data_IF_822081432430
#
_entry.id   IF_822081432430
#
_cell.length_a   1.000
_cell.length_b   1.000
_cell.length_c   1.000
_cell.angle_alpha   90.00
_cell.angle_beta   90.00
_cell.angle_gamma   90.00
#
_symmetry.space_group_name_H-M   'P 1'
#
loop_
_entity.id
_entity.type
_entity.pdbx_description
1 polymer ?
#
# COMPACT_ATOMS: atom_id res chain seq x y z
N UNK A 1 -52.76 -41.54 -9.39
CA UNK A 1 -51.67 -41.89 -8.66
C UNK A 1 -50.67 -40.81 -9.30
N UNK A 2 -51.02 -39.64 -8.72
CA UNK A 2 -50.21 -38.41 -9.63
C UNK A 2 -48.66 -37.95 -8.35
N UNK A 3 -47.76 -38.04 -9.14
CA UNK A 3 -46.44 -37.86 -8.93
C UNK A 3 -46.27 -36.25 -8.41
N UNK A 4 -46.34 -35.37 -7.43
CA UNK A 4 -45.76 -34.07 -7.46
C UNK A 4 -44.45 -34.17 -6.90
N UNK A 5 -43.32 -33.42 -8.00
CA UNK A 5 -42.08 -32.94 -7.86
C UNK A 5 -42.38 -31.99 -6.54
N UNK A 6 -41.50 -32.21 -5.50
CA UNK A 6 -40.97 -30.82 -5.08
C UNK A 6 -39.84 -30.37 -5.17
N UNK A 7 -39.80 -29.50 -6.20
CA UNK A 7 -38.29 -28.74 -6.69
C UNK A 7 -37.88 -27.90 -5.48
N UNK A 8 -36.95 -28.42 -4.63
CA UNK A 8 -35.92 -27.88 -3.47
C UNK A 8 -35.28 -26.32 -4.05
N UNK A 9 -35.72 -25.52 -3.77
CA UNK A 9 -35.16 -23.80 -4.28
C UNK A 9 -34.14 -23.87 -3.40
N UNK A 10 -33.14 -24.42 -3.87
CA UNK A 10 -31.41 -23.83 -2.91
C UNK A 10 -31.34 -22.68 -3.57
N UNK A 11 -31.88 -21.42 -2.90
CA UNK A 11 -31.37 -20.05 -2.57
C UNK A 11 -30.04 -19.84 -2.08
N UNK A 12 -29.09 -20.18 -2.67
CA UNK A 12 -27.67 -19.20 -2.07
C UNK A 12 -27.52 -17.82 -1.73
N UNK A 13 -27.79 -17.66 -0.28
CA UNK A 13 -27.79 -16.01 -0.17
C UNK A 13 -25.79 -16.14 -0.12
N UNK A 14 -26.06 -15.60 -0.97
CA UNK A 14 -24.53 -14.98 -1.52
C UNK A 14 -24.56 -13.71 -0.27
N UNK A 15 -23.99 -13.93 1.08
CA UNK A 15 -23.42 -12.58 2.04
C UNK A 15 -22.85 -11.78 1.24
N UNK A 16 -23.23 -10.74 0.57
CA UNK A 16 -21.69 -9.54 0.17
C UNK A 16 -21.14 -9.45 1.59
N UNK A 17 -19.83 -10.60 1.62
CA UNK A 17 -18.74 -10.50 2.25
C UNK A 17 -18.49 -8.19 1.99
N UNK A 18 -18.86 -7.75 3.14
CA UNK A 18 -18.24 -6.37 3.13
C UNK A 18 -16.77 -6.44 3.27
N UNK A 19 -15.96 -6.92 2.22
CA UNK A 19 -14.66 -6.68 2.58
C UNK A 19 -13.98 -5.85 2.91
N UNK A 20 -13.95 -5.24 4.45
CA UNK A 20 -12.56 -4.21 4.69
C UNK A 20 -11.47 -4.39 4.12
N UNK A 21 -11.87 -3.27 3.05
CA UNK A 21 -10.55 -2.66 2.43
C UNK A 21 -9.34 -2.96 3.22
N UNK A 22 -8.62 -3.27 3.91
CA UNK A 22 -6.99 -3.16 3.93
C UNK A 22 -6.14 -3.31 2.85
N UNK A 23 -5.29 -2.04 3.15
CA UNK A 23 -4.66 -2.27 2.07
C UNK A 23 -2.95 -2.63 2.72
N UNK A 24 -2.48 -3.19 1.63
CA UNK A 24 -1.08 -4.13 2.62
C UNK A 24 -0.23 -2.95 1.80
N UNK A 25 1.29 -3.09 2.09
CA UNK A 25 2.41 -2.36 1.72
C UNK A 25 3.09 -3.27 0.72
N UNK A 26 2.70 -2.72 -0.57
CA UNK A 26 3.32 -3.32 -2.43
C UNK A 26 4.22 -2.95 -2.77
N UNK A 27 4.06 -1.76 -2.86
CA UNK A 27 4.97 -0.41 -3.39
C UNK A 27 6.14 0.38 -2.28
N UNK A 28 7.14 0.84 -3.11
CA UNK A 28 7.95 1.25 -1.81
C UNK A 28 8.02 2.87 -2.05
N UNK A 29 8.50 3.71 -1.44
CA UNK A 29 8.62 5.06 -1.58
C UNK A 29 8.58 5.85 -2.52
N UNK A 30 9.39 5.24 -3.44
CA UNK A 30 9.25 5.80 -5.26
C UNK A 30 7.89 5.33 -6.21
N UNK A 31 6.80 4.43 -5.46
CA UNK A 31 5.35 4.09 -5.47
C UNK A 31 6.13 3.23 -6.71
N UNK A 32 7.01 2.52 -6.96
CA UNK A 32 7.36 1.26 -7.50
C UNK A 32 6.55 0.07 -6.84
N UNK A 33 6.12 -1.24 -7.62
CA UNK A 33 5.69 -2.50 -7.16
C UNK A 33 6.93 -3.06 -6.67
N UNK A 34 7.08 -3.81 -5.44
CA UNK A 34 7.76 -4.48 -4.86
C UNK A 34 7.53 -5.91 -5.37
N UNK A 35 9.07 -6.39 -5.71
CA UNK A 35 8.81 -7.81 -5.92
C UNK A 35 9.27 -8.33 -5.02
N UNK A 36 8.11 -9.66 -5.07
CA UNK A 36 8.48 -10.84 -3.77
C UNK A 36 9.54 -11.79 -3.91
N UNK A 37 10.84 -11.94 -3.44
CA UNK A 37 12.10 -12.17 -3.53
C UNK A 37 11.66 -14.35 -3.85
N UNK A 38 10.62 -14.68 -3.43
CA UNK A 38 10.76 -15.82 -3.42
C UNK A 38 9.68 -16.27 -4.82
N UNK A 39 9.39 -15.43 -5.99
CA UNK A 39 8.74 -15.68 -7.26
C UNK A 39 10.02 -15.11 -8.10
N UNK A 40 11.31 -14.91 -7.41
CA UNK A 40 12.62 -14.55 -8.63
C UNK A 40 13.18 -16.22 -9.03
N UNK A 41 13.15 -16.51 -10.05
CA UNK A 41 13.76 -18.19 -10.73
C UNK A 41 15.54 -18.00 -10.30
N UNK A 42 15.71 -19.53 -10.71
CA UNK A 42 17.02 -19.41 -10.49
C UNK A 42 17.53 -19.65 -12.27
N UNK A 43 18.51 -18.83 -11.95
CA UNK A 43 19.00 -18.37 -13.73
C UNK A 43 18.48 -17.05 -14.07
N UNK A 44 19.20 -16.85 -14.84
CA UNK A 44 18.53 -15.56 -15.82
C UNK A 44 18.41 -16.01 -16.92
N UNK A 45 17.16 -16.22 -17.08
CA UNK A 45 16.57 -16.61 -18.70
C UNK A 45 15.58 -16.01 -18.66
N UNK A 46 14.73 -16.42 -20.01
CA UNK A 46 13.06 -16.50 -20.43
C UNK A 46 12.17 -16.26 -19.69
N UNK A 47 11.94 -16.53 -18.30
CA UNK A 47 11.46 -16.92 -16.77
C UNK A 47 11.68 -15.90 -15.82
N UNK A 48 12.75 -14.76 -16.12
CA UNK A 48 13.00 -13.77 -15.57
C UNK A 48 11.96 -12.62 -15.83
N UNK A 49 10.87 -13.21 -15.50
CA UNK A 49 10.19 -11.89 -15.96
C UNK A 49 9.95 -10.07 -15.43
N UNK A 50 10.44 -10.12 -14.29
CA UNK A 50 10.72 -8.91 -13.37
C UNK A 50 12.07 -8.81 -13.43
N UNK A 51 12.63 -9.06 -14.57
CA UNK A 51 14.24 -9.00 -14.67
C UNK A 51 15.31 -8.84 -13.51
N UNK A 52 15.02 -10.16 -13.11
CA UNK A 52 15.66 -10.65 -12.15
C UNK A 52 16.28 -12.51 -12.01
N UNK A 53 17.19 -13.10 -11.63
CA UNK A 53 17.45 -14.21 -11.41
C UNK A 53 18.68 -14.40 -10.06
N UNK A 54 18.38 -15.86 -9.54
CA UNK A 54 18.80 -16.29 -8.34
C UNK A 54 20.48 -17.24 -9.40
N UNK A 55 22.11 -16.60 -9.38
CA UNK A 55 22.48 -17.46 -10.43
C UNK A 55 24.03 -17.57 -9.41
N UNK A 56 24.21 -18.81 -9.21
CA UNK A 56 25.58 -19.37 -8.54
C UNK A 56 25.11 -18.97 -6.52
N UNK A 57 23.85 -18.49 -6.26
CA UNK A 57 23.49 -18.50 -5.25
C UNK A 57 23.35 -16.69 -4.94
N UNK A 58 23.53 -15.85 -6.07
CA UNK A 58 23.44 -14.79 -6.06
C UNK A 58 22.32 -14.05 -6.48
N UNK A 59 22.11 -13.07 -6.23
CA UNK A 59 20.51 -12.41 -6.88
C UNK A 59 21.20 -11.42 -7.56
N UNK A 60 21.00 -11.40 -9.43
CA UNK A 60 21.57 -10.60 -9.94
C UNK A 60 20.54 -10.09 -10.96
N UNK A 61 20.41 -8.85 -11.48
CA UNK A 61 19.98 -8.12 -12.42
C UNK A 61 20.11 -8.79 -13.60
N UNK A 62 18.94 -9.34 -14.43
CA UNK A 62 19.24 -10.38 -15.67
C UNK A 62 20.04 -9.54 -17.29
N UNK A 63 20.07 -8.26 -17.14
CA UNK A 63 20.14 -8.04 -18.04
C UNK A 63 22.14 -7.49 -18.17
N UNK A 64 22.11 -6.81 -16.83
CA UNK A 64 23.55 -6.89 -16.13
C UNK A 64 24.38 -8.31 -16.65
N UNK A 65 23.87 -9.02 -16.05
CA UNK A 65 24.15 -10.53 -15.37
C UNK A 65 24.81 -11.05 -16.95
N UNK A 66 23.38 -11.05 -17.65
CA UNK A 66 24.60 -12.03 -19.46
C UNK A 66 25.03 -11.01 -20.07
N UNK A 67 25.19 -9.54 -20.12
CA UNK A 67 25.94 -8.35 -20.44
C UNK A 67 27.64 -8.62 -19.85
N UNK A 68 27.51 -9.01 -18.78
CA UNK A 68 29.06 -9.18 -18.65
C UNK A 68 29.48 -10.89 -18.96
N UNK A 69 28.48 -11.69 -19.01
CA UNK A 69 28.96 -13.23 -19.45
C UNK A 69 29.47 -13.00 -21.03
N UNK A 70 29.18 -12.18 -21.82
CA UNK A 70 29.03 -11.83 -23.10
C UNK A 70 30.71 -11.50 -23.18
N UNK A 71 30.84 -10.36 -22.55
CA UNK A 71 32.00 -9.03 -22.24
C UNK A 71 32.99 -9.86 -21.87
N UNK A 72 33.00 -10.81 -21.24
CA UNK A 72 34.42 -11.54 -20.25
C UNK A 72 33.42 -11.80 -18.37
N UNK A 73 34.08 -12.48 -17.96
CA UNK A 73 33.56 -12.90 -16.43
C UNK A 73 32.94 -11.85 -15.73
N UNK A 74 34.15 -10.62 -15.68
CA UNK A 74 34.03 -10.06 -14.66
C UNK A 74 33.30 -8.42 -15.04
N UNK A 75 32.22 -9.09 -13.48
CA UNK A 75 31.05 -7.65 -13.77
C UNK A 75 31.94 -6.01 -13.44
N UNK A 76 31.51 -5.22 -14.36
CA UNK A 76 31.96 -3.57 -14.19
C UNK A 76 31.93 -3.38 -12.35
N UNK A 77 32.96 -2.50 -11.85
CA UNK A 77 32.80 -2.07 -10.63
C UNK A 77 31.51 -1.16 -10.24
N UNK A 78 30.99 -0.74 -11.50
CA UNK A 78 29.97 0.16 -11.20
C UNK A 78 28.66 -0.62 -10.52
N UNK A 79 28.37 -2.16 -11.64
CA UNK A 79 27.16 -2.46 -11.08
C UNK A 79 27.31 -3.34 -10.38
N UNK A 80 28.40 -3.68 -9.67
CA UNK A 80 28.60 -4.07 -7.92
C UNK A 80 28.88 -2.76 -7.05
N UNK A 81 29.05 -2.08 -7.26
CA UNK A 81 28.19 -0.92 -6.34
C UNK A 81 27.03 -0.67 -6.17
N UNK A 82 26.28 -0.45 -7.51
CA UNK A 82 24.69 -0.92 -7.41
C UNK A 82 24.43 -2.39 -6.57
N UNK A 83 24.65 -3.47 -7.07
CA UNK A 83 24.57 -4.50 -6.51
C UNK A 83 24.42 -4.67 -4.95
N UNK A 84 25.60 -3.82 -4.83
CA UNK A 84 25.84 -3.57 -3.00
C UNK A 84 24.81 -2.63 -2.09
N UNK A 85 24.40 -1.69 -3.32
CA UNK A 85 23.46 -0.59 -3.13
C UNK A 85 21.94 -1.02 -2.41
N UNK A 86 21.66 -1.71 -3.84
CA UNK A 86 20.52 -2.11 -3.61
C UNK A 86 19.58 -3.73 -3.80
N UNK A 87 20.65 -4.45 -3.52
CA UNK A 87 20.52 -5.96 -3.90
C UNK A 87 21.15 -6.55 -2.68
N UNK A 88 21.82 -6.04 -1.77
CA UNK A 88 22.20 -6.56 -0.87
C UNK A 88 22.28 -6.07 0.85
N UNK A 89 21.46 -6.74 1.66
CA UNK A 89 20.96 -6.22 2.89
C UNK A 89 21.94 -5.62 3.92
N UNK A 90 22.78 -6.59 3.95
CA UNK A 90 24.30 -6.60 4.65
C UNK A 90 25.44 -7.05 3.62
N UNK A 91 25.20 -6.15 2.50
CA UNK A 91 26.60 -6.36 1.95
C UNK A 91 27.70 -5.34 2.14
N UNK A 92 29.19 -5.54 1.49
CA UNK A 92 30.19 -4.18 1.38
C UNK A 92 30.64 -4.75 0.41
N UNK A 93 31.42 -3.71 -0.37
CA UNK A 93 32.05 -3.71 -1.26
C UNK A 93 33.90 -3.96 -0.34
N UNK A 94 34.12 -5.31 -1.48
CA UNK A 94 36.21 -5.11 -1.09
C UNK A 94 36.34 -5.62 -2.38
N UNK A 95 37.53 -5.54 -2.64
CA UNK A 95 38.19 -5.74 -4.20
C UNK A 95 37.32 -5.85 -5.36
N UNK A 96 36.70 -4.42 -5.16
CA UNK A 96 35.76 -3.93 -6.65
C UNK A 96 34.48 -4.93 -6.56
N UNK A 97 34.38 -6.10 -5.64
CA UNK A 97 32.74 -7.06 -5.43
C UNK A 97 32.14 -6.89 -4.84
N UNK A 98 31.25 -6.87 -4.49
CA UNK A 98 30.30 -7.09 -3.55
C UNK A 98 30.02 -8.39 -2.92
N UNK A 99 30.76 -8.27 -1.67
CA UNK A 99 30.05 -9.65 -0.69
C UNK A 99 29.21 -8.95 0.54
N UNK A 100 28.76 -10.80 0.90
CA UNK A 100 28.09 -10.26 2.23
C UNK A 100 28.89 -9.98 3.34
N UNK A 101 28.48 -9.09 4.41
CA UNK A 101 29.55 -8.99 5.50
C UNK A 101 29.77 -10.11 6.28
N UNK A 102 30.95 -10.57 7.46
CA UNK A 102 31.21 -11.22 7.79
C UNK A 102 30.01 -11.74 8.56
N UNK A 103 29.37 -12.72 8.94
CA UNK A 103 28.17 -13.38 9.37
C UNK A 103 27.15 -13.26 8.73
N UNK A 104 26.74 -12.80 7.65
CA UNK A 104 25.74 -12.84 6.56
C UNK A 104 26.21 -13.75 5.41
N UNK A 105 24.84 -13.69 5.03
CA UNK A 105 25.00 -15.26 3.73
C UNK A 105 23.62 -15.02 2.86
N UNK A 106 23.44 -15.76 2.07
CA UNK A 106 22.64 -16.04 0.83
C UNK A 106 22.45 -14.89 -0.36
N UNK A 107 21.62 -14.94 -1.00
CA UNK A 107 21.22 -14.10 -2.59
C UNK A 107 21.68 -12.51 -2.58
N UNK A 108 20.64 -12.30 -1.07
CA UNK A 108 20.43 -10.74 -0.75
C UNK A 108 21.59 -10.32 0.58
N UNK A 109 22.18 -11.32 1.17
CA UNK A 109 22.89 -10.87 2.16
C UNK A 109 22.08 -10.61 3.42
N UNK A 110 20.98 -11.50 3.69
CA UNK A 110 20.19 -11.41 4.43
C UNK A 110 20.03 -11.93 5.81
N UNK A 111 20.63 -13.49 5.40
CA UNK A 111 20.76 -14.55 6.55
C UNK A 111 22.07 -14.64 7.34
N UNK A 112 21.64 -15.05 8.82
CA UNK A 112 22.75 -14.63 9.75
C UNK A 112 23.27 -16.22 9.72
N UNK A 113 24.78 -16.13 10.36
CA UNK A 113 25.29 -17.26 10.60
C UNK A 113 24.78 -18.37 11.49
N UNK A 114 24.55 -17.15 12.85
CA UNK A 114 24.39 -17.06 14.29
C UNK A 114 22.50 -17.63 14.55
N UNK A 115 21.98 -17.87 13.31
CA UNK A 115 20.66 -18.25 13.14
C UNK A 115 20.53 -19.66 12.53
N UNK A 116 19.08 -20.53 12.86
CA UNK A 116 19.09 -21.82 12.09
C UNK A 116 18.57 -21.78 10.95
N UNK A 117 18.84 -22.54 10.16
CA UNK A 117 18.33 -23.16 8.64
C UNK A 117 17.19 -21.91 8.33
N UNK A 118 16.61 -21.00 7.62
CA UNK A 118 15.40 -20.45 7.27
C UNK A 118 15.82 -19.27 8.21
N UNK A 119 16.29 -19.39 8.66
CA UNK A 119 15.94 -18.10 10.13
C UNK A 119 17.02 -16.52 9.67
N UNK A 120 16.51 -15.44 10.38
CA UNK A 120 17.47 -14.19 9.57
C UNK A 120 17.39 -14.18 11.31
N UNK A 121 18.36 -12.66 10.89
CA UNK A 121 18.68 -11.86 12.66
C UNK A 121 17.39 -10.23 12.59
N UNK A 122 16.79 -10.54 13.31
CA UNK A 122 15.62 -9.03 13.39
C UNK A 122 15.94 -8.40 14.98
N UNK A 123 16.53 -7.35 14.96
CA UNK A 123 16.84 -6.72 16.70
C UNK A 123 17.48 -7.98 17.58
N UNK A 124 18.29 -8.48 16.86
CA UNK A 124 19.22 -9.45 17.87
C UNK A 124 18.74 -10.86 18.42
N UNK A 125 16.91 -11.19 17.63
CA UNK A 125 16.45 -12.22 17.51
C UNK A 125 16.45 -13.13 16.13
N UNK A 126 16.76 -14.55 16.56
CA UNK A 126 16.46 -15.30 15.14
C UNK A 126 15.27 -15.23 14.66
N UNK A 127 14.70 -14.69 13.43
CA UNK A 127 13.15 -14.93 13.11
C UNK A 127 12.88 -15.31 11.91
N UNK A 128 11.93 -16.01 11.20
CA UNK A 128 11.76 -16.42 9.82
C UNK A 128 12.62 -15.67 9.02
N UNK A 129 12.54 -14.38 8.73
CA UNK A 129 12.78 -13.59 8.26
C UNK A 129 12.89 -11.99 8.57
N UNK A 130 13.59 -11.19 7.95
CA UNK A 130 13.90 -9.97 8.77
C UNK A 130 12.36 -9.24 8.40
N UNK A 131 11.47 -9.71 7.74
CA UNK A 131 10.22 -8.71 7.65
C UNK A 131 9.21 -9.40 9.13
N UNK A 132 8.83 -8.37 9.65
CA UNK A 132 7.91 -8.68 10.86
C UNK A 132 6.39 -9.25 10.76
N UNK A 133 5.35 -9.63 11.34
CA UNK A 133 3.84 -10.06 11.08
C UNK A 133 3.78 -10.05 9.65
N UNK A 134 4.35 -11.38 9.33
CA UNK A 134 3.97 -12.17 8.26
C UNK A 134 4.56 -11.46 6.76
N UNK A 135 5.47 -10.24 6.82
CA UNK A 135 6.05 -9.60 5.93
C UNK A 135 6.84 -10.69 4.89
N UNK A 136 6.67 -10.38 3.82
CA UNK A 136 7.57 -10.73 2.53
C UNK A 136 8.51 -10.16 2.26
N UNK A 137 9.35 -10.50 1.96
CA UNK A 137 11.05 -9.90 1.15
C UNK A 137 10.88 -9.61 -0.03
N UNK A 138 10.82 -8.42 -0.38
CA UNK A 138 10.63 -7.62 -1.57
C UNK A 138 11.92 -6.72 -2.20
N UNK A 139 11.88 -7.01 -3.39
CA UNK A 139 12.62 -6.46 -4.33
C UNK A 139 12.05 -4.51 -4.72
N UNK A 140 12.91 -3.79 -3.88
CA UNK A 140 12.38 -2.87 -4.25
C UNK A 140 13.08 -1.78 -5.13
N UNK A 141 12.92 -0.97 -5.62
CA UNK A 141 13.36 0.02 -6.85
C UNK A 141 15.35 0.68 -5.94
N UNK A 142 14.87 0.61 -5.01
CA UNK A 142 16.25 1.56 -4.46
C UNK A 142 16.68 0.54 -3.27
N UNK A 143 16.20 -0.55 -2.53
CA UNK A 143 17.21 -1.03 -1.75
C UNK A 143 16.18 -2.75 -1.53
N UNK A 144 16.58 -3.95 -1.12
CA UNK A 144 15.55 -4.67 -0.57
C UNK A 144 15.01 -4.40 0.66
N UNK A 145 13.66 -4.80 0.67
CA UNK A 145 12.43 -4.43 2.01
C UNK A 145 11.57 -5.13 2.04
N UNK A 146 10.57 -4.90 2.23
CA UNK A 146 9.21 -5.84 3.10
C UNK A 146 8.05 -5.40 2.11
N UNK A 147 7.13 -6.22 1.56
CA UNK A 147 5.73 -6.04 1.26
C UNK A 147 5.14 -6.48 2.96
N UNK A 148 3.99 -5.74 3.16
CA UNK A 148 3.96 -5.98 4.37
C UNK A 148 2.28 -6.08 4.63
N UNK A 149 1.59 -6.83 5.17
CA UNK A 149 0.37 -7.37 5.64
C UNK A 149 0.04 -5.96 6.42
N UNK A 150 -1.28 -5.93 6.10
CA UNK A 150 -2.15 -4.87 6.57
C UNK A 150 -2.20 -5.19 8.08
N UNK A 151 -2.48 -4.51 9.66
CA UNK A 151 -1.96 -3.02 9.00
C UNK A 151 -0.81 -2.22 9.39
N UNK A 152 0.59 -3.61 9.09
CA UNK A 152 1.58 -2.97 9.25
C UNK A 152 2.43 -2.42 7.77
N UNK A 153 3.48 -1.23 8.14
CA UNK A 153 4.62 -0.63 7.52
C UNK A 153 5.88 -0.71 7.74
N UNK A 154 6.42 0.39 6.88
CA UNK A 154 7.69 0.70 7.72
C UNK A 154 8.66 -0.30 6.53
N UNK A 155 9.88 -0.30 6.95
CA UNK A 155 10.85 -0.86 5.94
C UNK A 155 10.66 -2.64 6.60
N UNK A 156 10.52 -2.92 7.43
CA UNK A 156 10.78 -4.28 8.27
C UNK A 156 9.43 -4.75 8.37
N UNK A 157 8.42 -3.66 8.25
CA UNK A 157 6.86 -4.52 8.52
C UNK A 157 6.51 -4.01 9.93
N UNK A 158 7.05 -3.54 10.97
CA UNK A 158 7.72 -3.33 12.08
C UNK A 158 6.51 -2.54 12.61
N UNK A 159 5.91 -1.15 11.87
CA UNK A 159 5.14 -0.42 12.62
C UNK A 159 4.12 -0.10 11.74
N UNK A 160 3.29 -0.28 13.35
CA UNK A 160 1.32 -0.16 13.35
C UNK A 160 1.48 1.12 12.33
N UNK A 161 0.61 0.96 11.31
CA UNK A 161 -0.29 2.12 10.53
C UNK A 161 -1.44 1.38 10.84
N UNK A 162 -2.44 1.93 11.43
CA UNK A 162 -3.78 1.50 11.48
C UNK A 162 -4.88 2.22 10.13
N UNK A 163 -3.84 3.55 9.63
CA UNK A 163 -4.92 4.08 8.48
C UNK A 163 -4.91 3.21 7.36
N UNK A 164 -4.27 2.33 7.19
CA UNK A 164 -4.17 0.75 5.91
C UNK A 164 -5.16 0.00 6.74
N UNK A 165 -6.14 -0.10 7.59
CA UNK A 165 -7.27 -0.56 7.60
C UNK A 165 -8.47 0.24 6.74
N UNK A 166 -8.19 0.87 6.09
CA UNK A 166 -9.25 1.70 5.29
C UNK A 166 -8.57 2.02 4.19
N UNK A 167 -10.20 1.95 3.12
CA UNK A 167 -9.46 2.94 1.72
C UNK A 167 -9.31 4.05 1.69
N UNK A 168 -8.25 4.50 1.33
CA UNK A 168 -7.85 5.79 1.75
C UNK A 168 -8.61 6.84 2.01
N UNK A 169 -9.76 7.05 1.38
CA UNK A 169 -10.86 8.33 1.82
C UNK A 169 -11.60 8.35 3.21
N UNK A 170 -11.15 6.93 4.16
CA UNK A 170 -11.69 6.36 5.67
C UNK A 170 -10.46 6.39 6.67
N UNK A 171 -9.33 6.26 5.86
CA UNK A 171 -8.06 6.54 6.70
C UNK A 171 -7.76 7.13 8.13
N UNK A 172 -8.62 7.86 7.80
CA UNK A 172 -9.14 8.92 9.05
C UNK A 172 -9.89 8.70 10.19
N UNK A 173 -10.40 7.54 10.18
CA UNK A 173 -11.24 6.75 10.59
C UNK A 173 -10.64 5.43 11.92
N UNK A 174 -9.34 5.47 11.13
CA UNK A 174 -8.68 4.33 12.03
C UNK A 174 -7.61 5.05 13.01
N UNK A 175 -7.69 4.62 14.32
CA UNK A 175 -6.03 5.09 14.86
C UNK A 175 -5.17 3.97 15.63
N UNK A 176 -4.04 3.88 15.54
CA UNK A 176 -2.88 2.96 16.67
C UNK A 176 -3.27 3.71 18.24
N UNK A 177 -3.58 2.74 19.09
CA UNK A 177 -3.89 2.13 20.37
C UNK A 177 -3.32 1.11 20.85
N UNK A 178 -1.22 1.30 21.21
CA UNK A 178 -0.54 0.25 21.68
C UNK A 178 -0.43 -0.24 20.25
N UNK A 179 -0.56 -1.39 20.48
CA UNK A 179 -0.39 -2.68 19.74
C UNK A 179 -1.05 -2.99 18.71
N UNK A 180 -2.35 -2.44 18.97
CA UNK A 180 -3.75 -2.97 17.91
C UNK A 180 -4.56 -1.48 17.58
N UNK A 181 -5.19 -1.56 16.41
CA UNK A 181 -6.24 -0.69 15.48
C UNK A 181 -7.50 -0.59 16.46
N UNK A 182 -7.91 0.59 16.52
CA UNK A 182 -9.09 1.06 17.06
C UNK A 182 -9.71 2.19 16.04
N UNK A 183 -10.97 2.22 16.27
CA UNK A 183 -11.91 3.35 15.68
C UNK A 183 -11.18 4.83 16.19
N UNK A 184 -11.29 6.02 15.65
CA UNK A 184 -11.26 7.12 16.24
C UNK A 184 -12.20 7.36 17.04
N UNK A 185 -12.76 8.28 17.46
CA UNK A 185 -13.63 8.88 18.81
C UNK A 185 -14.94 8.89 18.30
N UNK A 186 -14.98 9.59 16.83
CA UNK A 186 -16.00 9.96 16.18
C UNK A 186 -16.78 8.64 15.52
N UNK A 187 -16.04 7.21 15.05
CA UNK A 187 -16.72 6.19 14.79
C UNK A 187 -16.35 4.48 15.37
N UNK A 188 -18.02 3.75 14.92
CA UNK A 188 -17.97 2.66 15.66
C UNK A 188 -17.98 1.71 14.80
N UNK A 189 -17.56 0.09 15.12
CA UNK A 189 -18.49 -0.82 14.31
C UNK A 189 -17.01 -1.36 14.10
N UNK A 190 -17.20 -2.71 13.51
CA UNK A 190 -15.85 -3.38 13.48
C UNK A 190 -14.76 -3.01 12.09
N UNK A 191 -15.93 -2.14 11.22
CA UNK A 191 -14.73 -1.32 9.65
C UNK A 191 -14.77 0.18 10.07
N UNK A 192 -14.83 0.74 11.18
CA UNK A 192 -15.01 1.88 11.96
C UNK A 192 -15.91 2.30 10.71
N UNK A 193 -16.94 2.53 10.47
CA UNK A 193 -17.98 3.31 9.19
C UNK A 193 -19.09 3.69 9.99
N UNK A 194 -19.29 3.38 10.85
CA UNK A 194 -20.83 4.25 11.68
C UNK A 194 -20.42 5.44 12.72
N UNK A 195 -21.06 6.73 11.85
CA UNK A 195 -20.33 7.75 12.66
C UNK A 195 -21.37 7.76 13.68
N UNK A 196 -20.90 8.31 15.24
CA UNK A 196 -21.35 8.18 16.61
C UNK A 196 -21.74 9.67 16.80
N UNK A 197 -20.40 10.26 16.59
CA UNK A 197 -20.39 12.16 17.23
C UNK A 197 -19.82 12.75 15.82
N UNK A 198 -20.17 13.72 15.93
CA UNK A 198 -19.91 15.44 14.94
C UNK A 198 -18.95 16.22 15.66
N UNK A 199 -17.80 16.67 14.96
CA UNK A 199 -17.02 17.95 15.78
C UNK A 199 -17.63 19.20 15.29
N UNK A 200 -17.24 20.36 15.95
CA UNK A 200 -17.28 21.33 15.83
C UNK A 200 -18.63 22.09 15.93
N UNK A 201 -19.56 21.48 17.36
CA UNK A 201 -20.85 21.33 17.43
C UNK A 201 -21.69 20.92 16.54
N UNK A 202 -21.57 19.93 15.57
CA UNK A 202 -22.40 19.16 14.44
C UNK A 202 -22.96 18.56 15.23
N UNK A 203 -23.88 18.02 14.57
CA UNK A 203 -25.37 17.70 14.91
C UNK A 203 -25.54 15.85 14.60
N UNK A 204 -25.37 14.86 14.97
CA UNK A 204 -25.59 13.40 14.17
C UNK A 204 -26.80 13.14 14.06
N UNK A 205 -27.12 13.08 13.01
CA UNK A 205 -28.58 12.46 12.59
C UNK A 205 -28.45 11.56 11.62
N UNK A 206 -29.03 10.26 11.87
CA UNK A 206 -29.56 9.06 11.05
C UNK A 206 -27.73 8.57 10.51
N UNK A 207 -26.91 8.68 11.51
CA UNK A 207 -25.41 8.18 10.94
C UNK A 207 -24.62 9.00 10.37
N UNK A 208 -25.07 10.23 10.23
CA UNK A 208 -24.12 11.48 9.27
C UNK A 208 -24.17 12.88 10.29
N UNK A 209 -23.49 13.62 10.19
CA UNK A 209 -23.48 14.98 10.31
C UNK A 209 -24.31 15.98 9.79
N UNK A 210 -24.53 16.69 10.51
CA UNK A 210 -24.93 18.29 10.07
C UNK A 210 -23.75 19.00 10.40
N UNK A 211 -23.39 19.46 9.86
CA UNK A 211 -22.38 20.62 10.24
C UNK A 211 -23.21 22.23 9.93
N UNK A 212 -22.15 23.14 11.29
CA UNK A 212 -22.75 24.40 11.54
C UNK A 212 -22.24 25.05 9.61
N UNK A 213 -22.41 26.44 10.13
CA UNK A 213 -22.08 27.38 8.50
C UNK A 213 -20.56 27.63 7.88
N UNK A 214 -19.69 27.18 8.94
CA UNK A 214 -18.72 27.68 9.65
C UNK A 214 -17.59 26.53 9.54
N UNK A 215 -18.07 25.24 9.20
CA UNK A 215 -17.37 23.70 9.25
C UNK A 215 -17.85 22.67 8.02
N UNK A 216 -17.09 22.19 7.76
CA UNK A 216 -17.70 20.86 6.53
C UNK A 216 -16.85 19.87 7.11
N UNK A 217 -17.10 18.69 6.38
CA UNK A 217 -16.62 17.36 6.42
C UNK A 217 -17.55 16.25 7.04
N UNK A 218 -17.06 14.71 6.79
CA UNK A 218 -17.81 13.76 7.43
C UNK A 218 -18.16 13.53 8.53
N UNK A 219 -17.33 14.43 9.60
CA UNK A 219 -17.82 14.41 10.77
C UNK A 219 -17.47 16.48 11.06
N UNK A 220 -17.50 17.07 10.15
CA UNK A 220 -17.12 18.86 10.57
C UNK A 220 -16.37 18.70 10.78
N UNK A 221 -15.06 18.29 10.58
CA UNK A 221 -13.35 18.47 10.74
C UNK A 221 -13.15 19.32 10.30
N UNK A 222 -13.64 20.00 9.07
CA UNK A 222 -12.90 21.12 8.40
C UNK A 222 -13.48 22.59 8.72
N UNK A 223 -12.95 23.27 8.55
CA UNK A 223 -13.18 24.87 8.42
C UNK A 223 -13.32 25.41 7.59
N UNK A 224 -14.09 26.29 7.14
CA UNK A 224 -14.29 26.75 6.25
C UNK A 224 -13.21 28.31 6.12
N UNK A 225 -12.83 28.78 4.91
CA UNK A 225 -12.62 29.98 4.69
C UNK A 225 -12.73 31.05 5.56
N UNK A 226 -12.26 31.69 6.36
CA UNK A 226 -12.44 32.89 6.90
C UNK A 226 -13.60 34.16 6.05
N UNK A 227 -14.57 33.95 6.75
CA UNK A 227 -15.89 35.18 6.01
C UNK A 227 -16.55 34.13 4.94
N UNK A 228 -16.93 33.21 4.73
CA UNK A 228 -17.48 32.07 3.84
C UNK A 228 -17.89 30.96 4.56
N UNK A 229 -18.86 30.73 4.40
CA UNK A 229 -20.30 29.47 4.43
C UNK A 229 -19.50 28.48 3.59
N UNK A 230 -19.11 27.51 3.95
CA UNK A 230 -19.28 26.10 3.13
C UNK A 230 -20.60 25.14 2.05
N UNK A 231 -21.78 26.18 2.32
CA UNK A 231 -22.58 25.79 1.85
C UNK A 231 -23.21 26.64 0.57
N UNK A 232 -22.10 27.53 0.24
CA UNK A 232 -22.70 28.18 -1.32
C UNK A 232 -22.54 27.82 -2.25
N UNK A 233 -23.62 26.73 -2.48
CA UNK A 233 -23.56 26.75 -4.18
C UNK A 233 -22.94 27.83 -4.53
N UNK A 234 -22.07 27.92 -5.50
CA UNK A 234 -21.60 29.11 -6.51
C UNK A 234 -22.33 28.82 -7.48
N UNK A 235 -23.94 29.69 -7.73
CA UNK A 235 -24.59 29.37 -8.78
C UNK A 235 -23.50 30.94 -9.17
N UNK A 236 -22.71 30.62 -10.13
CA UNK A 236 -22.53 31.56 -10.90
C UNK A 236 -23.84 31.71 -12.13
N UNK A 237 -24.60 33.02 -11.41
CA UNK A 237 -25.35 33.48 -12.55
C UNK A 237 -24.12 34.59 -13.42
N UNK A 238 -23.94 33.70 -14.67
CA UNK A 238 -23.40 33.89 -15.34
C UNK A 238 -24.14 34.86 -16.29
N UNK A 239 -24.08 36.66 -16.14
CA UNK A 239 -24.44 37.52 -16.68
C UNK A 239 -25.21 37.33 -17.91
N UNK A 240 -24.41 36.20 -19.05
CA UNK A 240 -24.32 35.71 -20.44
C UNK A 240 -25.67 35.05 -20.26
N UNK A 241 -25.70 34.00 -19.26
CA UNK A 241 -27.06 33.23 -19.46
C UNK A 241 -28.74 34.36 -19.44
N UNK A 242 -28.64 35.19 -18.53
CA UNK A 242 -29.85 36.31 -18.88
C UNK A 242 -29.67 37.03 -20.31
N UNK A 243 -28.64 37.39 -20.73
CA UNK A 243 -29.09 37.92 -22.30
C UNK A 243 -29.51 37.17 -23.48
N UNK A 244 -29.40 35.90 -23.13
CA UNK A 244 -29.61 35.19 -24.23
C UNK A 244 -30.99 35.15 -24.86
N UNK A 245 -31.87 34.79 -22.70
CA UNK A 245 -32.94 34.83 -22.43
C UNK A 245 -33.94 36.31 -23.61
N UNK A 246 -33.29 37.12 -22.86
CA UNK A 246 -34.01 38.43 -23.79
C UNK A 246 -33.94 38.36 -25.04
N UNK A 247 -32.62 38.02 -25.49
CA UNK A 247 -32.69 37.82 -27.14
C UNK A 247 -33.47 37.12 -27.78
N UNK A 248 -34.29 36.01 -27.18
CA UNK A 248 -35.51 34.88 -27.82
C UNK A 248 -36.81 35.55 -27.44
N UNK A 249 -36.71 36.85 -26.59
CA UNK A 249 -38.53 37.30 -26.58
C UNK A 249 -38.08 38.56 -27.91
N UNK A 250 -37.18 39.03 -28.25
CA UNK A 250 -36.92 40.21 -29.21
C UNK A 250 -37.40 39.40 -30.80
N UNK A 251 -36.75 38.56 -30.80
CA UNK A 251 -37.05 37.82 -32.30
C UNK A 251 -38.43 37.43 -32.23
N UNK A 252 -39.58 37.26 -31.50
CA UNK A 252 -40.16 36.35 -32.17
C UNK A 252 -42.07 37.85 -32.02
N UNK A 253 -41.03 38.83 -32.24
CA UNK A 253 -42.40 39.92 -32.46
C UNK A 253 -41.67 40.43 -33.92
N UNK A 254 -41.36 40.06 -34.91
CA UNK A 254 -41.37 40.58 -36.45
C UNK A 254 -41.73 39.31 -37.49
#
# INVERSE_FOLDING_TARGET
MIFAAAQLLVCILIVPIIVCQQRHKDKDDAYVDLIPLNVIPEGCSSNSYYGYGIVDGSLEKCDKYLEAKDGGEEFSSEYEEIKCRTLRVHGRMKNNKCECKPGWKGPICNEYYGCPTGFSLYNSVCTPNSCQHNGTIGIGSKQIECICQAPWDGRNCERLACWRMAPKEHERRWRNAGDRCRCADEYEGDNCDKIIKCKNGGEAIDGRCTCKDSFYGEICEKKCPSGQTCGAISTWFSPFATFLVLLCFCLIRL
#
